data_IF_348119278488
#
_entry.id   IF_348119278488
#
_cell.length_a   1.000
_cell.length_b   1.000
_cell.length_c   1.000
_cell.angle_alpha   90.00
_cell.angle_beta   90.00
_cell.angle_gamma   90.00
#
_symmetry.space_group_name_H-M   'P 1'
#
loop_
_entity.id
_entity.type
_entity.pdbx_description
1 polymer ?
#
# COMPACT_ATOMS: atom_id res chain seq x y z
N UNK A 1 49.69 1.63 9.57
CA UNK A 1 50.49 0.78 8.78
C UNK A 1 48.62 0.85 7.71
N UNK A 2 48.79 1.34 6.73
CA UNK A 2 47.92 1.99 5.68
C UNK A 2 47.83 0.84 4.36
N UNK A 3 47.04 0.25 4.46
CA UNK A 3 46.72 -0.92 3.47
C UNK A 3 46.35 -0.03 1.98
N UNK A 4 47.00 0.14 1.05
CA UNK A 4 46.58 0.38 -0.09
C UNK A 4 45.68 -0.56 -0.94
N UNK A 5 44.82 0.06 -1.24
CA UNK A 5 43.55 -0.89 -2.37
C UNK A 5 43.89 -0.65 -3.76
N UNK A 6 44.79 -1.62 -4.29
CA UNK A 6 44.79 -1.03 -5.38
C UNK A 6 43.17 -1.86 -6.62
N UNK A 7 42.84 -0.60 -6.94
CA UNK A 7 41.39 -0.96 -8.03
C UNK A 7 42.33 -1.27 -9.57
N UNK A 8 42.51 -2.34 -10.02
CA UNK A 8 42.76 -2.57 -11.22
C UNK A 8 41.59 -1.78 -12.18
N UNK A 9 42.09 -0.92 -12.78
CA UNK A 9 41.62 -0.73 -13.96
C UNK A 9 41.18 -1.31 -15.59
N UNK A 10 40.48 -1.54 -15.96
CA UNK A 10 40.34 -2.15 -17.08
C UNK A 10 40.84 -1.49 -18.08
N UNK A 11 42.25 -1.74 -18.74
CA UNK A 11 42.88 -0.72 -19.87
C UNK A 11 42.33 -2.02 -21.15
N UNK A 12 41.11 -1.42 -21.64
CA UNK A 12 40.35 -1.71 -22.89
C UNK A 12 41.52 -1.21 -23.83
N UNK A 13 42.51 -1.80 -24.79
CA UNK A 13 43.33 -1.61 -25.78
C UNK A 13 42.16 -1.90 -26.41
N UNK A 14 41.98 -1.12 -27.42
CA UNK A 14 41.34 -1.38 -28.88
C UNK A 14 42.04 -0.04 -29.86
N UNK A 15 42.14 -1.04 -31.16
CA UNK A 15 42.84 -0.29 -32.11
C UNK A 15 42.24 1.21 -32.32
N UNK A 16 43.36 2.14 -32.82
CA UNK A 16 42.89 3.64 -32.89
C UNK A 16 41.74 3.85 -33.89
N UNK A 17 41.81 3.21 -34.99
CA UNK A 17 40.97 3.44 -36.08
C UNK A 17 39.94 2.58 -36.06
N UNK A 18 39.44 1.94 -35.11
CA UNK A 18 38.38 1.38 -34.49
C UNK A 18 37.38 1.84 -33.46
N UNK A 19 38.21 3.05 -32.97
CA UNK A 19 37.62 3.47 -31.32
C UNK A 19 36.92 4.38 -32.01
N UNK A 20 36.89 5.33 -33.47
CA UNK A 20 36.35 6.44 -33.52
C UNK A 20 35.20 6.24 -34.26
N UNK A 21 35.43 5.12 -35.00
CA UNK A 21 33.51 4.40 -35.56
C UNK A 21 32.71 3.87 -34.21
N UNK A 22 33.37 3.07 -33.21
CA UNK A 22 32.13 3.07 -32.30
C UNK A 22 32.00 4.00 -31.11
N UNK A 23 32.72 4.73 -31.30
CA UNK A 23 32.25 6.50 -30.55
C UNK A 23 31.12 7.12 -31.63
N UNK A 24 31.61 6.80 -32.03
CA UNK A 24 30.30 7.61 -33.17
C UNK A 24 28.91 7.02 -32.76
N UNK A 25 28.99 5.49 -33.41
CA UNK A 25 27.96 4.79 -33.04
C UNK A 25 27.35 4.64 -31.76
N UNK A 26 28.31 4.41 -30.40
CA UNK A 26 27.74 5.12 -29.44
C UNK A 26 26.86 5.78 -28.71
N UNK A 27 27.54 7.31 -29.17
CA UNK A 27 26.71 8.63 -29.76
C UNK A 27 25.85 8.64 -29.82
N UNK A 28 25.72 7.92 -30.96
CA UNK A 28 24.13 7.91 -31.91
C UNK A 28 22.91 7.23 -31.27
N UNK A 29 23.57 6.31 -30.26
CA UNK A 29 22.52 5.23 -29.57
C UNK A 29 22.11 6.30 -28.76
N UNK A 30 23.11 7.12 -27.43
CA UNK A 30 22.86 7.51 -26.97
C UNK A 30 21.99 9.17 -27.01
N UNK A 31 22.02 9.53 -28.27
CA UNK A 31 21.10 11.09 -28.48
C UNK A 31 19.70 10.12 -28.59
N UNK A 32 19.84 8.86 -29.41
CA UNK A 32 18.54 8.01 -29.68
C UNK A 32 17.42 8.17 -28.50
N UNK A 33 18.12 7.80 -27.50
CA UNK A 33 17.96 6.84 -26.26
C UNK A 33 17.34 8.31 -25.51
N UNK A 34 17.82 9.15 -25.43
CA UNK A 34 17.51 10.86 -24.80
C UNK A 34 16.44 11.35 -25.49
N UNK A 35 16.31 11.55 -27.23
CA UNK A 35 15.13 11.51 -27.73
C UNK A 35 13.50 11.02 -27.35
N UNK A 36 14.11 9.38 -27.56
CA UNK A 36 13.14 8.68 -27.06
C UNK A 36 12.30 9.06 -25.81
N UNK A 37 13.59 8.90 -24.33
CA UNK A 37 12.84 8.91 -23.28
C UNK A 37 12.14 11.10 -23.00
N UNK A 38 12.60 11.88 -23.77
CA UNK A 38 11.57 12.84 -24.16
C UNK A 38 10.42 12.78 -24.38
N UNK A 39 10.40 12.40 -25.53
CA UNK A 39 9.09 11.80 -26.03
C UNK A 39 7.64 11.05 -25.13
N UNK A 40 8.06 10.23 -24.58
CA UNK A 40 7.84 9.23 -23.75
C UNK A 40 7.14 10.18 -22.50
N UNK A 41 8.04 10.78 -21.99
CA UNK A 41 7.80 11.85 -20.78
C UNK A 41 6.84 13.03 -21.16
N UNK A 42 7.27 13.37 -22.45
CA UNK A 42 6.58 14.67 -23.03
C UNK A 42 4.89 14.20 -23.44
N UNK A 43 4.31 13.15 -23.36
CA UNK A 43 3.15 12.57 -23.68
C UNK A 43 2.25 13.76 -22.64
N UNK A 44 1.02 14.23 -22.88
CA UNK A 44 0.64 14.56 -21.55
C UNK A 44 -0.60 13.78 -21.82
N UNK A 45 -1.14 12.85 -20.15
CA UNK A 45 -1.78 12.26 -19.81
C UNK A 45 -2.91 11.88 -20.74
N UNK A 46 -2.97 10.66 -21.25
CA UNK A 46 -4.14 10.22 -21.91
C UNK A 46 -4.42 9.25 -20.91
N UNK A 47 -5.78 9.76 -20.47
CA UNK A 47 -7.04 8.31 -19.73
C UNK A 47 -7.38 7.96 -20.55
N UNK A 48 -7.71 6.67 -20.27
CA UNK A 48 -9.03 5.68 -20.12
C UNK A 48 -8.66 5.02 -21.74
N UNK A 49 -8.47 4.03 -21.81
CA UNK A 49 -9.55 2.45 -22.75
C UNK A 49 -8.66 1.54 -22.45
N UNK A 50 -9.09 0.19 -21.26
CA UNK A 50 -9.39 -1.00 -21.63
C UNK A 50 -10.33 -1.41 -20.99
N UNK A 51 -11.77 -0.58 -21.25
CA UNK A 51 -13.31 -1.43 -21.10
C UNK A 51 -12.97 -2.82 -21.60
N UNK A 52 -12.90 -4.12 -20.42
CA UNK A 52 -12.76 -4.90 -20.48
C UNK A 52 -14.74 -5.53 -20.37
N UNK A 53 -15.71 -5.53 -21.06
CA UNK A 53 -16.99 -5.94 -20.81
C UNK A 53 -16.32 -7.61 -20.34
N UNK A 54 -17.31 -7.78 -19.41
CA UNK A 54 -17.89 -8.92 -19.01
C UNK A 54 -19.24 -9.03 -18.59
N UNK A 55 -20.31 -9.36 -19.70
CA UNK A 55 -21.30 -9.30 -19.15
C UNK A 55 -21.93 -10.75 -18.12
N UNK A 56 -22.63 -10.19 -17.15
CA UNK A 56 -23.60 -11.03 -16.57
C UNK A 56 -24.90 -10.79 -16.12
N UNK A 57 -25.72 -11.14 -17.03
CA UNK A 57 -26.69 -11.48 -17.06
C UNK A 57 -27.07 -11.70 -15.20
N UNK A 58 -28.50 -10.72 -14.66
CA UNK A 58 -28.89 -10.86 -13.48
C UNK A 58 -30.44 -10.19 -13.25
N UNK A 59 -31.37 -11.01 -14.15
CA UNK A 59 -32.79 -10.77 -13.96
C UNK A 59 -32.82 -10.59 -12.56
N UNK A 60 -33.85 -9.11 -11.67
CA UNK A 60 -34.29 -9.20 -10.94
C UNK A 60 -35.35 -8.15 -11.35
N UNK A 61 -36.82 -8.87 -11.70
CA UNK A 61 -37.66 -7.71 -11.67
C UNK A 61 -38.20 -6.87 -10.28
N UNK A 62 -39.11 -6.44 -9.98
CA UNK A 62 -40.07 -5.39 -9.83
C UNK A 62 -39.35 -3.74 -8.65
N UNK A 63 -39.47 -3.16 -9.24
CA UNK A 63 -40.09 -2.23 -8.56
C UNK A 63 -40.54 -1.78 -6.97
N UNK A 64 -40.03 -0.72 -6.60
CA UNK A 64 -40.62 0.74 -5.77
C UNK A 64 -39.63 1.77 -5.72
N UNK A 65 -39.83 3.02 -6.94
CA UNK A 65 -39.40 3.80 -6.45
C UNK A 65 -39.63 4.87 -5.31
N UNK A 66 -37.93 5.13 -4.64
CA UNK A 66 -37.85 6.62 -4.15
C UNK A 66 -36.75 7.64 -4.67
N UNK A 67 -37.19 8.38 -5.53
CA UNK A 67 -36.00 9.20 -6.05
C UNK A 67 -35.04 9.74 -4.71
N UNK A 68 -33.70 9.40 -4.66
CA UNK A 68 -32.85 10.55 -3.51
C UNK A 68 -32.27 11.33 -5.10
N UNK A 69 -32.35 12.23 -4.81
CA UNK A 69 -31.89 13.46 -5.23
C UNK A 69 -30.47 13.70 -4.25
N UNK A 70 -29.55 13.33 -5.23
CA UNK A 70 -28.21 13.94 -4.71
C UNK A 70 -28.34 15.30 -4.44
N UNK A 71 -26.90 16.10 -3.46
CA UNK A 71 -26.58 16.82 -3.26
C UNK A 71 -24.57 16.17 -3.29
N UNK A 72 -23.77 16.53 -4.44
CA UNK A 72 -22.62 15.94 -4.20
C UNK A 72 -21.85 16.16 -2.85
N UNK A 73 -21.21 14.99 -2.62
CA UNK A 73 -19.75 15.41 -2.17
C UNK A 73 -19.21 13.84 -1.12
N UNK A 74 -18.66 12.74 -2.09
CA UNK A 74 -18.16 10.96 -2.03
C UNK A 74 -18.48 10.16 -0.98
N UNK A 75 -20.37 10.42 -0.98
CA UNK A 75 -20.83 9.78 0.12
C UNK A 75 -20.76 8.42 -0.16
N UNK A 76 -20.37 7.69 0.56
CA UNK A 76 -20.05 6.44 0.17
C UNK A 76 -21.57 6.26 1.38
N UNK A 77 -22.53 5.33 1.04
CA UNK A 77 -23.92 4.84 1.49
C UNK A 77 -23.19 3.71 3.05
N UNK A 78 -22.72 4.57 3.71
CA UNK A 78 -22.65 3.62 4.59
C UNK A 78 -23.87 2.74 5.19
N UNK A 79 -23.70 1.37 5.24
CA UNK A 79 -25.37 0.19 5.11
C UNK A 79 -25.58 0.76 6.84
N UNK A 80 -24.85 1.12 7.95
CA UNK A 80 -25.21 1.19 8.99
C UNK A 80 -25.40 2.83 9.66
N UNK A 81 -25.14 3.98 9.12
CA UNK A 81 -25.38 5.35 9.54
C UNK A 81 -26.48 5.44 9.00
N UNK A 82 -27.54 5.63 10.08
CA UNK A 82 -28.99 6.02 10.59
C UNK A 82 -29.94 4.72 10.87
N UNK A 83 -31.16 5.51 11.92
CA UNK A 83 -32.28 4.60 12.12
C UNK A 83 -32.19 3.52 10.65
N UNK A 84 -32.45 2.64 10.87
CA UNK A 84 -33.16 1.47 10.25
C UNK A 84 -34.81 1.99 10.33
N UNK A 85 -35.65 1.14 9.19
CA UNK A 85 -36.97 1.26 8.86
C UNK A 85 -37.53 0.83 10.13
N UNK A 86 -37.01 0.18 12.04
CA UNK A 86 -37.75 -0.35 12.18
C UNK A 86 -37.13 0.28 13.68
N UNK A 87 -36.75 1.88 13.71
CA UNK A 87 -36.08 2.75 14.70
C UNK A 87 -34.91 2.34 15.04
N UNK A 88 -34.05 1.19 15.13
CA UNK A 88 -32.88 0.90 15.64
C UNK A 88 -31.50 1.30 14.96
N UNK A 89 -30.56 2.04 15.43
CA UNK A 89 -29.39 2.74 14.82
C UNK A 89 -28.48 1.89 15.61
N UNK A 90 -27.23 1.19 14.76
CA UNK A 90 -26.44 0.47 14.99
C UNK A 90 -25.28 1.66 15.49
N UNK A 91 -24.24 1.22 16.45
CA UNK A 91 -23.52 2.00 17.01
C UNK A 91 -22.00 1.90 16.14
N UNK A 92 -21.27 2.07 15.35
CA UNK A 92 -20.30 1.67 14.57
C UNK A 92 -18.58 2.31 15.25
N UNK A 93 -19.39 2.82 16.15
CA UNK A 93 -17.89 3.28 16.85
C UNK A 93 -16.73 2.18 17.44
N UNK A 94 -15.64 1.93 17.80
CA UNK A 94 -14.55 1.25 18.18
C UNK A 94 -15.14 1.25 19.51
N UNK A 95 -15.04 -0.44 19.88
CA UNK A 95 -15.33 -0.51 21.78
C UNK A 95 -13.93 -0.17 22.43
N UNK A 96 -14.02 1.07 23.81
CA UNK A 96 -13.27 1.46 24.19
C UNK A 96 -12.52 0.43 25.05
N UNK A 97 -12.65 -0.71 25.38
CA UNK A 97 -12.39 -2.08 25.61
C UNK A 97 -12.33 -3.30 24.64
N UNK A 98 -11.92 -3.23 23.51
CA UNK A 98 -11.69 -4.14 22.66
C UNK A 98 -11.91 -5.95 23.55
N UNK A 99 -12.30 -6.92 22.82
CA UNK A 99 -12.43 -8.47 23.11
C UNK A 99 -10.69 -8.78 22.71
N UNK A 100 -10.45 -10.06 23.30
CA UNK A 100 -9.32 -10.23 22.71
C UNK A 100 -9.31 -11.10 21.23
N UNK A 101 -10.38 -11.45 20.76
CA UNK A 101 -10.40 -11.43 18.88
C UNK A 101 -11.23 -10.67 18.27
N UNK A 102 -11.14 -9.28 18.98
CA UNK A 102 -11.61 -7.76 18.42
C UNK A 102 -10.39 -7.63 17.65
N UNK A 103 -10.51 -7.01 16.23
CA UNK A 103 -9.03 -6.44 15.34
C UNK A 103 -8.34 -5.25 15.86
N UNK A 104 -7.70 -4.82 14.80
CA UNK A 104 -7.13 -3.75 15.51
C UNK A 104 -7.59 -3.06 15.58
N UNK A 105 -7.81 -1.99 16.55
CA UNK A 105 -7.86 -0.37 16.88
C UNK A 105 -7.20 0.28 15.97
N UNK A 106 -8.12 1.67 15.07
CA UNK A 106 -7.50 2.32 14.48
C UNK A 106 -6.24 2.95 15.66
N UNK A 107 -5.98 3.00 17.28
CA UNK A 107 -5.16 3.82 17.72
C UNK A 107 -4.29 2.28 17.42
N UNK A 108 -4.59 1.10 17.92
CA UNK A 108 -3.38 0.04 17.80
C UNK A 108 -2.64 0.22 16.94
N UNK A 109 -3.33 0.14 15.66
CA UNK A 109 -2.68 0.00 14.14
C UNK A 109 -1.63 1.32 14.06
N UNK A 110 -2.09 2.63 14.92
CA UNK A 110 -1.42 3.50 14.42
C UNK A 110 -0.12 3.70 15.29
N UNK A 111 -0.45 2.78 16.39
CA UNK A 111 0.94 2.74 17.07
C UNK A 111 2.15 1.84 17.00
N UNK A 112 1.30 0.88 16.61
CA UNK A 112 2.26 -0.17 15.39
C UNK A 112 3.19 0.23 14.14
N UNK A 113 2.36 1.30 13.56
CA UNK A 113 3.06 1.35 12.41
C UNK A 113 4.14 2.86 12.67
N UNK A 114 3.70 3.90 14.24
CA UNK A 114 4.67 4.36 14.23
C UNK A 114 6.07 3.43 14.98
N UNK A 115 5.53 2.29 15.57
CA UNK A 115 7.03 1.55 16.18
C UNK A 115 7.58 1.07 14.89
N UNK A 116 6.96 0.21 14.02
CA UNK A 116 7.93 0.35 12.94
C UNK A 116 8.75 1.37 12.29
N UNK A 117 7.95 2.52 12.08
CA UNK A 117 8.38 3.47 11.36
C UNK A 117 10.06 4.03 11.97
N UNK A 118 9.80 3.71 13.47
CA UNK A 118 11.08 4.07 14.44
C UNK A 118 12.06 3.51 14.51
N UNK A 119 11.77 1.94 14.41
CA UNK A 119 12.39 0.58 14.51
C UNK A 119 13.70 1.43 13.64
N UNK A 120 15.12 1.06 14.24
CA UNK A 120 16.28 1.47 13.52
C UNK A 120 16.71 0.03 12.32
N UNK A 121 16.27 -1.08 12.95
CA UNK A 121 16.52 -1.65 12.03
C UNK A 121 15.15 -2.24 10.42
N UNK A 122 14.30 -2.09 11.25
CA UNK A 122 13.31 -1.79 9.47
C UNK A 122 13.04 -0.91 8.74
N UNK A 123 13.25 0.69 9.80
CA UNK A 123 13.10 1.51 8.75
C UNK A 123 11.88 1.16 7.92
N UNK A 124 10.97 1.04 7.95
CA UNK A 124 9.46 1.29 7.77
C UNK A 124 9.10 2.15 7.22
N UNK A 125 8.83 2.90 5.41
CA UNK A 125 8.55 3.85 4.97
C UNK A 125 7.52 4.25 5.23
N UNK A 126 7.33 5.58 5.81
CA UNK A 126 6.01 6.17 6.30
C UNK A 126 5.20 6.38 5.24
N UNK A 127 3.42 6.27 5.39
CA UNK A 127 2.73 6.65 4.82
C UNK A 127 2.99 7.93 4.14
N UNK A 128 2.97 8.98 4.54
CA UNK A 128 3.48 10.34 3.76
C UNK A 128 4.14 10.40 2.57
N UNK A 129 5.21 9.20 2.76
CA UNK A 129 6.76 8.99 1.48
C UNK A 129 6.28 7.30 0.82
N UNK A 130 4.79 7.44 0.79
CA UNK A 130 4.67 5.96 0.38
C UNK A 130 4.21 6.38 -1.24
N UNK A 131 4.25 7.35 -1.97
CA UNK A 131 4.64 7.58 -3.16
C UNK A 131 6.21 7.53 -3.73
N UNK A 132 6.87 7.12 -2.98
CA UNK A 132 8.15 7.63 -2.97
C UNK A 132 9.13 6.26 -2.87
N UNK A 133 8.42 4.86 -2.46
CA UNK A 133 8.70 3.33 -2.27
C UNK A 133 9.16 3.31 -3.83
N UNK A 134 9.93 2.48 -3.28
CA UNK A 134 10.52 1.76 -4.46
C UNK A 134 11.22 0.16 -3.87
N UNK A 135 11.42 -0.30 -4.56
CA UNK A 135 11.74 -2.35 -4.66
C UNK A 135 13.04 -2.49 -3.87
N UNK A 136 13.91 -1.60 -3.63
CA UNK A 136 14.87 -1.75 -2.62
C UNK A 136 14.11 -0.74 -1.31
N UNK A 137 13.12 -0.39 -0.92
CA UNK A 137 12.70 0.13 0.01
C UNK A 137 11.48 -1.12 0.89
N UNK A 138 11.88 -0.92 2.29
CA UNK A 138 11.24 -1.51 3.55
C UNK A 138 9.53 -0.87 3.88
N UNK A 139 8.65 -1.57 3.42
CA UNK A 139 7.19 -0.98 3.84
C UNK A 139 6.32 -1.39 4.31
N UNK A 140 5.68 -2.20 5.26
CA UNK A 140 4.46 -2.03 5.94
C UNK A 140 3.00 -2.81 4.43
N UNK A 141 3.16 -3.86 4.52
CA UNK A 141 1.81 -4.42 3.22
C UNK A 141 0.97 -5.17 3.86
N UNK A 142 0.89 -5.91 5.32
CA UNK A 142 -0.11 -6.50 5.93
C UNK A 142 0.41 -5.92 7.15
N UNK A 143 -1.02 -5.96 8.04
CA UNK A 143 -0.90 -6.49 9.58
C UNK A 143 -2.02 -6.31 9.85
N UNK A 144 -1.86 -7.21 10.64
CA UNK A 144 -3.30 -7.67 11.39
C UNK A 144 -3.04 -8.39 12.74
N UNK A 145 -4.27 -8.79 13.90
CA UNK A 145 -4.41 -9.36 14.96
C UNK A 145 -3.40 -10.84 15.14
N UNK A 146 -2.60 -10.87 15.53
CA UNK A 146 -2.22 -12.10 16.09
C UNK A 146 -2.71 -12.99 17.23
N UNK A 147 -4.06 -13.41 16.87
CA UNK A 147 -4.90 -14.36 18.20
C UNK A 147 -4.07 -15.00 19.21
N UNK A 148 -4.52 -14.64 20.43
CA UNK A 148 -3.87 -15.22 21.55
C UNK A 148 -4.10 -16.81 21.72
N UNK A 149 -3.70 -17.68 22.49
CA UNK A 149 -3.47 -18.83 22.54
C UNK A 149 -4.45 -18.94 23.02
N UNK A 150 -5.47 -20.86 22.84
CA UNK A 150 -6.69 -20.73 23.33
C UNK A 150 -6.93 -20.80 24.81
N UNK A 151 -5.49 -21.37 25.43
CA UNK A 151 -5.67 -21.38 26.97
C UNK A 151 -5.48 -20.22 27.67
N UNK A 152 -4.28 -19.19 27.19
CA UNK A 152 -4.62 -17.88 27.63
C UNK A 152 -5.89 -17.21 27.82
N UNK A 153 -6.92 -17.06 26.41
CA UNK A 153 -7.92 -16.83 26.09
C UNK A 153 -9.12 -17.31 27.15
N UNK A 154 -9.08 -18.82 27.14
CA UNK A 154 -9.78 -19.60 28.07
C UNK A 154 -9.88 -19.02 30.05
N UNK A 155 -8.34 -19.15 30.04
CA UNK A 155 -8.15 -18.16 31.45
C UNK A 155 -8.98 -16.64 31.49
N UNK A 156 -8.78 -15.97 30.43
CA UNK A 156 -9.33 -14.49 30.38
C UNK A 156 -10.64 -14.76 30.21
N UNK A 157 -11.66 -15.51 29.34
CA UNK A 157 -13.11 -15.56 29.64
C UNK A 157 -13.10 -15.68 30.79
N UNK A 158 -13.22 -17.16 31.24
CA UNK A 158 -13.61 -17.42 32.56
C UNK A 158 -13.29 -17.06 33.70
N UNK A 159 -12.33 -15.96 33.72
CA UNK A 159 -12.30 -14.92 35.11
C UNK A 159 -12.41 -13.68 34.76
N UNK A 160 -13.65 -13.71 33.83
CA UNK A 160 -14.10 -12.06 33.85
C UNK A 160 -13.06 -11.04 33.01
N UNK A 161 -11.84 -11.34 32.44
CA UNK A 161 -11.26 -10.75 32.35
C UNK A 161 -9.75 -10.25 33.64
N UNK A 162 -10.28 -11.04 34.18
CA UNK A 162 -8.95 -11.06 35.32
C UNK A 162 -7.47 -11.78 35.31
N UNK A 163 -6.79 -11.64 35.24
CA UNK A 163 -5.18 -12.55 34.81
C UNK A 163 -5.39 -13.04 35.89
N UNK A 164 -4.79 -14.25 36.07
CA UNK A 164 -4.44 -14.92 37.27
C UNK A 164 -2.73 -14.69 37.29
N UNK A 165 -2.64 -13.70 38.03
CA UNK A 165 -1.12 -13.20 38.52
C UNK A 165 -0.14 -15.26 38.47
N UNK A 166 0.28 -15.81 37.86
CA UNK A 166 0.96 -16.75 38.10
C UNK A 166 2.21 -16.54 39.19
#
# INVERSE_FOLDING_TARGET
MTAGMQIEEPTFSMSTKKWKVLAGIQLAIIIGLLIGLIVIASQPGGDDSTRKAVSSHSESSAESGTSCKSPEASDFVDCGAGQNANGNSIDLDEPENPGPFHDLTKNEMRKLREFLEKDPEIQAVSMKNFSSVTINSSYIFLADLWPPKKAEALDFLDSKGRTRSK
#
